data_IF_627397161243
#
_entry.id   IF_627397161243
#
_cell.length_a   1.000
_cell.length_b   1.000
_cell.length_c   1.000
_cell.angle_alpha   90.00
_cell.angle_beta   90.00
_cell.angle_gamma   90.00
#
_symmetry.space_group_name_H-M   'P 1'
#
loop_
_entity.id
_entity.type
_entity.pdbx_description
1 polymer ?
#
# COMPACT_ATOMS: atom_id res chain seq x y z
N UNK A 1 -27.91 22.63 33.44
CA UNK A 1 -27.12 23.22 32.12
C UNK A 1 -25.80 22.86 32.17
N UNK A 2 -25.03 22.81 33.06
CA UNK A 2 -23.67 22.85 33.37
C UNK A 2 -23.04 21.57 32.14
N UNK A 3 -24.09 20.34 33.18
CA UNK A 3 -23.45 18.81 32.35
C UNK A 3 -23.66 19.00 30.79
N UNK A 4 -25.06 19.76 30.70
CA UNK A 4 -25.13 19.26 28.97
C UNK A 4 -24.30 19.98 28.01
N UNK A 5 -23.20 21.71 28.98
CA UNK A 5 -22.88 22.49 28.31
C UNK A 5 -21.27 20.95 28.20
N UNK A 6 -20.95 20.63 29.03
CA UNK A 6 -19.77 19.48 29.07
C UNK A 6 -19.62 18.63 28.24
N UNK A 7 -21.00 18.20 28.05
CA UNK A 7 -20.90 16.42 27.36
C UNK A 7 -20.91 17.33 25.84
N UNK A 8 -21.77 18.26 25.52
CA UNK A 8 -21.44 19.14 24.13
C UNK A 8 -20.02 19.26 23.71
N UNK A 9 -19.38 19.50 24.64
CA UNK A 9 -17.54 20.28 24.26
C UNK A 9 -17.08 18.72 24.10
N UNK A 10 -17.14 17.92 25.17
CA UNK A 10 -16.52 16.64 24.86
C UNK A 10 -16.89 15.83 23.96
N UNK A 11 -17.87 15.80 23.27
CA UNK A 11 -18.98 15.28 21.96
C UNK A 11 -18.11 15.99 20.11
N UNK A 12 -18.00 17.35 20.95
CA UNK A 12 -17.42 18.02 19.76
C UNK A 12 -15.86 17.74 19.58
N UNK A 13 -15.16 17.35 20.92
CA UNK A 13 -13.89 17.26 20.60
C UNK A 13 -13.58 16.18 20.57
N UNK A 14 -14.39 14.86 20.54
CA UNK A 14 -14.07 13.63 19.79
C UNK A 14 -14.39 13.61 18.42
N UNK A 15 -15.00 14.25 17.94
CA UNK A 15 -15.56 14.64 16.72
C UNK A 15 -14.34 15.50 16.25
N UNK A 16 -13.72 16.36 16.38
CA UNK A 16 -12.91 17.09 15.78
C UNK A 16 -11.51 16.22 16.04
N UNK A 17 -11.21 15.50 16.98
CA UNK A 17 -10.32 14.39 16.81
C UNK A 17 -9.94 13.49 15.46
N UNK A 18 -11.47 12.98 15.17
CA UNK A 18 -12.06 12.30 14.01
C UNK A 18 -11.49 12.88 12.74
N UNK A 19 -11.87 13.99 12.64
CA UNK A 19 -11.67 14.92 10.99
C UNK A 19 -10.41 15.37 10.46
N UNK A 20 -9.07 15.27 11.78
CA UNK A 20 -7.37 15.33 11.20
C UNK A 20 -7.04 14.12 11.01
N UNK A 21 -7.66 12.87 10.64
CA UNK A 21 -7.00 11.74 9.76
C UNK A 21 -7.24 11.67 8.50
N UNK A 22 -6.14 12.64 7.97
CA UNK A 22 -6.17 12.36 6.66
C UNK A 22 -4.98 10.88 6.24
N UNK A 23 -6.05 10.45 5.76
CA UNK A 23 -5.67 8.46 5.80
C UNK A 23 -5.05 8.76 4.13
N UNK A 24 -3.42 8.70 3.96
CA UNK A 24 -3.25 8.45 3.08
C UNK A 24 -3.37 7.29 2.23
N UNK A 25 -3.48 6.82 1.33
CA UNK A 25 -3.98 5.70 0.73
C UNK A 25 -2.98 4.83 0.37
N UNK A 26 -1.49 4.41 0.90
CA UNK A 26 -0.47 3.92 0.45
C UNK A 26 -0.30 2.54 0.27
N UNK A 27 0.12 1.87 -0.84
CA UNK A 27 0.14 0.50 -0.59
C UNK A 27 1.82 -0.15 -0.85
N UNK A 28 1.94 -1.42 -0.51
CA UNK A 28 3.81 -1.82 -0.79
C UNK A 28 3.43 -3.10 -2.20
N UNK A 29 4.05 -3.12 -2.95
CA UNK A 29 4.43 -3.42 -4.49
C UNK A 29 5.71 -4.54 -4.04
N UNK A 30 5.35 -5.72 -3.68
CA UNK A 30 6.51 -7.27 -3.05
C UNK A 30 6.90 -7.36 -4.83
N UNK A 31 8.28 -7.44 -5.42
CA UNK A 31 8.61 -8.39 -6.31
C UNK A 31 9.66 -9.15 -6.19
N UNK A 32 9.81 -10.05 -6.77
CA UNK A 32 10.81 -11.38 -6.85
C UNK A 32 12.03 -10.83 -7.13
N UNK A 33 13.35 -11.50 -6.94
CA UNK A 33 14.38 -11.80 -7.80
C UNK A 33 14.17 -12.05 -8.94
N UNK A 34 15.77 -11.56 -9.69
CA UNK A 34 15.71 -12.34 -11.15
C UNK A 34 16.12 -14.34 -10.76
N UNK A 35 15.40 -14.72 -11.83
CA UNK A 35 15.06 -15.88 -11.84
C UNK A 35 14.30 -16.81 -10.77
N UNK A 36 13.47 -15.75 -10.62
CA UNK A 36 12.62 -16.49 -9.12
C UNK A 36 11.23 -16.40 -8.89
N UNK A 37 10.53 -16.52 -7.87
CA UNK A 37 8.99 -16.68 -8.31
C UNK A 37 8.82 -15.74 -7.32
N UNK A 38 6.73 -15.31 -7.33
CA UNK A 38 6.53 -14.57 -6.26
C UNK A 38 5.97 -15.48 -4.94
N UNK A 39 6.65 -16.62 -5.06
CA UNK A 39 6.48 -17.81 -4.05
C UNK A 39 7.67 -17.21 -2.50
N UNK A 40 8.36 -16.72 -3.23
CA UNK A 40 9.78 -16.66 -2.16
C UNK A 40 9.57 -15.23 -1.16
N UNK A 41 8.47 -14.23 -2.07
CA UNK A 41 8.10 -13.19 -1.17
C UNK A 41 6.93 -13.24 -0.25
N UNK A 42 6.06 -14.29 -0.08
CA UNK A 42 5.29 -14.58 0.68
C UNK A 42 5.22 -14.37 2.35
N UNK A 43 6.06 -14.68 2.88
CA UNK A 43 6.61 -14.35 3.71
C UNK A 43 7.02 -13.25 4.42
N UNK A 44 7.31 -12.09 3.56
CA UNK A 44 7.28 -11.11 3.51
C UNK A 44 6.12 -10.30 3.71
N UNK A 45 5.28 -11.12 2.37
CA UNK A 45 3.91 -10.37 2.28
C UNK A 45 2.98 -10.95 3.65
N UNK A 46 3.20 -11.30 4.44
CA UNK A 46 2.47 -11.92 5.20
C UNK A 46 3.11 -11.23 6.44
N UNK A 47 4.17 -10.60 6.75
CA UNK A 47 4.74 -9.88 8.08
C UNK A 47 4.12 -8.37 7.55
N UNK A 48 4.01 -8.17 6.40
CA UNK A 48 3.66 -6.28 6.39
C UNK A 48 1.94 -6.47 6.42
N UNK A 49 1.53 -7.54 5.97
CA UNK A 49 -0.12 -7.56 6.67
C UNK A 49 -0.24 -7.55 7.40
N UNK A 50 0.28 -7.98 8.87
CA UNK A 50 0.71 -8.69 9.84
C UNK A 50 0.47 -7.13 10.33
N UNK A 51 1.41 -6.37 10.45
CA UNK A 51 1.90 -5.09 10.47
C UNK A 51 0.62 -3.71 9.99
N UNK A 52 -0.47 -4.28 9.45
CA UNK A 52 -1.61 -3.36 8.92
C UNK A 52 -0.84 -2.67 7.67
N UNK A 53 0.16 -3.01 6.58
CA UNK A 53 0.20 -2.25 5.41
C UNK A 53 -0.05 -3.24 4.38
N UNK A 54 -0.75 -1.94 3.26
CA UNK A 54 -1.19 -3.05 1.89
C UNK A 54 -0.94 -3.59 1.34
N UNK A 55 -0.45 -4.69 1.03
CA UNK A 55 0.44 -5.22 0.48
C UNK A 55 -0.36 -5.87 -1.12
N UNK A 56 0.97 -6.35 -1.92
CA UNK A 56 0.30 -7.13 -3.13
C UNK A 56 1.87 -7.58 -3.73
N UNK A 57 1.96 -8.82 -3.64
CA UNK A 57 3.29 -9.76 -3.92
C UNK A 57 2.54 -10.00 -5.64
N UNK A 58 3.67 -9.41 -6.19
CA UNK A 58 3.29 -9.50 -8.10
C UNK A 58 4.43 -10.80 -8.33
N UNK A 59 4.20 -11.21 -9.06
CA UNK A 59 4.68 -12.48 -10.01
C UNK A 59 5.11 -11.68 -11.57
N UNK A 60 6.13 -11.85 -12.05
CA UNK A 60 6.71 -11.17 -13.03
C UNK A 60 8.09 -11.67 -14.01
N UNK A 61 7.91 -11.66 -15.48
CA UNK A 61 8.64 -11.96 -16.18
C UNK A 61 9.78 -11.55 -15.80
N UNK A 62 10.98 -12.07 -15.13
CA UNK A 62 12.16 -11.35 -14.62
C UNK A 62 13.25 -11.91 -15.18
N UNK A 63 13.16 -12.21 -16.75
CA UNK A 63 14.01 -12.36 -18.03
C UNK A 63 13.09 -12.08 -19.47
N UNK A 64 14.26 -11.97 -20.36
CA UNK A 64 13.58 -12.04 -22.11
C UNK A 64 13.43 -10.11 -22.11
N UNK A 65 14.07 -9.68 -21.87
CA UNK A 65 14.00 -8.02 -21.88
C UNK A 65 15.04 -6.91 -21.22
N UNK A 66 14.96 -6.10 -21.80
CA UNK A 66 15.40 -4.76 -20.88
C UNK A 66 14.82 -4.57 -19.96
N UNK A 67 15.54 -3.71 -18.76
CA UNK A 67 14.89 -3.64 -17.60
C UNK A 67 13.98 -2.77 -17.88
N UNK A 68 14.01 -1.33 -19.07
CA UNK A 68 12.82 -0.46 -18.97
C UNK A 68 11.79 -1.63 -19.74
N UNK A 69 12.12 -2.26 -20.42
CA UNK A 69 11.29 -2.79 -21.39
C UNK A 69 10.07 -4.03 -20.75
N UNK A 70 10.89 -4.43 -19.52
CA UNK A 70 9.85 -5.27 -18.32
C UNK A 70 9.55 -4.51 -17.32
N UNK A 71 9.89 -3.43 -16.83
CA UNK A 71 9.59 -2.35 -16.05
C UNK A 71 7.92 -2.20 -16.65
N UNK A 72 7.58 -1.60 -17.91
CA UNK A 72 6.87 -1.00 -18.92
C UNK A 72 5.89 -2.20 -19.12
N UNK A 73 6.62 -3.20 -19.44
CA UNK A 73 5.17 -4.52 -19.86
C UNK A 73 4.63 -4.91 -18.44
N UNK A 74 5.15 -5.26 -17.44
CA UNK A 74 4.86 -5.89 -16.15
C UNK A 74 4.70 -4.69 -15.44
N UNK A 75 4.48 -3.65 -14.94
CA UNK A 75 4.38 -2.46 -13.72
C UNK A 75 3.81 -1.26 -14.36
N UNK A 76 3.82 -0.61 -15.55
CA UNK A 76 2.50 0.26 -15.59
C UNK A 76 1.47 0.25 -15.33
N UNK A 77 0.95 -1.26 -15.92
CA UNK A 77 -0.47 -1.28 -15.82
C UNK A 77 -0.83 -1.79 -14.48
N UNK A 78 -0.11 -2.12 -13.79
CA UNK A 78 -0.38 -2.21 -12.22
C UNK A 78 -0.02 -0.76 -11.73
N UNK A 79 0.80 0.22 -11.48
CA UNK A 79 0.49 1.53 -11.07
C UNK A 79 -0.61 2.34 -11.39
N UNK A 80 -1.11 2.08 -13.06
CA UNK A 80 -2.31 2.98 -13.56
C UNK A 80 -3.20 2.39 -12.56
N UNK A 81 -3.65 1.20 -12.66
CA UNK A 81 -4.44 0.40 -12.04
C UNK A 81 -4.72 1.07 -10.21
N UNK A 82 -3.40 1.25 -10.01
CA UNK A 82 -3.94 1.72 -8.42
C UNK A 82 -3.71 3.09 -7.98
N UNK A 83 -3.40 3.78 -8.76
CA UNK A 83 -3.76 5.16 -9.11
C UNK A 83 -5.27 5.25 -9.31
N UNK A 84 -5.83 4.49 -10.40
CA UNK A 84 -7.60 4.74 -10.45
C UNK A 84 -7.81 4.15 -9.39
N UNK A 85 -7.27 3.18 -8.23
CA UNK A 85 -8.49 2.87 -7.38
C UNK A 85 -8.22 3.59 -6.35
N UNK A 86 -7.13 4.92 -6.35
CA UNK A 86 -7.10 6.00 -5.04
C UNK A 86 -5.98 5.57 -3.80
N UNK A 87 -4.88 4.76 -4.61
CA UNK A 87 -3.61 5.12 -3.88
C UNK A 87 -3.00 6.09 -3.88
N UNK A 88 -2.10 6.91 -3.36
CA UNK A 88 -1.56 8.30 -3.22
C UNK A 88 0.02 7.89 -3.25
N UNK A 89 -0.02 6.94 -2.90
CA UNK A 89 1.71 6.11 -2.92
C UNK A 89 1.68 4.87 -3.02
N UNK A 90 2.75 3.86 -3.78
CA UNK A 90 2.97 3.44 -4.22
C UNK A 90 4.76 2.95 -3.52
N UNK A 91 4.92 1.91 -2.75
CA UNK A 91 5.96 1.62 -1.92
C UNK A 91 6.38 0.40 -2.45
N UNK A 92 7.91 0.17 -3.66
CA UNK A 92 8.26 -0.63 -4.20
C UNK A 92 9.17 -1.18 -3.12
N UNK A 93 9.42 -2.70 -2.75
CA UNK A 93 10.25 -3.55 -1.81
C UNK A 93 10.73 -4.79 -3.05
N UNK A 94 12.10 -5.18 -3.06
CA UNK A 94 12.47 -6.56 -3.75
C UNK A 94 13.42 -7.23 -3.27
N UNK A 95 13.70 -8.36 -3.52
CA UNK A 95 14.61 -9.43 -3.11
C UNK A 95 16.06 -9.37 -4.76
N UNK A 96 16.68 -8.87 -3.85
CA UNK A 96 17.93 -8.92 -5.46
C UNK A 96 18.39 -7.71 -6.10
#
# INVERSE_FOLDING_TARGET
MRKLITTIFLTLYIFSLKLNAESINESVILLHGLGDVKLSMLKLESALKDEGYITKNIGYSSSGGTIESLADKELSGIVEKYKKIGFDKIHFVTHS
#
